data_IF_647469381707
#
_entry.id   IF_647469381707
#
_cell.length_a   1.000
_cell.length_b   1.000
_cell.length_c   1.000
_cell.angle_alpha   90.00
_cell.angle_beta   90.00
_cell.angle_gamma   90.00
#
_symmetry.space_group_name_H-M   'P 1'
#
loop_
_entity.id
_entity.type
_entity.pdbx_description
1 polymer ?
#
# COMPACT_ATOMS: atom_id res chain seq x y z
N UNK A 1 10.29 1.85 17.51
CA UNK A 1 10.40 0.65 18.04
C UNK A 1 9.06 -0.03 18.36
N UNK A 2 9.07 -1.61 17.80
CA UNK A 2 7.78 -2.57 18.17
C UNK A 2 7.62 -2.61 19.43
N UNK A 3 6.63 -2.54 20.03
CA UNK A 3 6.27 -2.79 21.40
C UNK A 3 5.79 -4.37 21.35
N UNK A 4 5.78 -5.28 22.30
CA UNK A 4 4.79 -6.26 22.31
C UNK A 4 3.86 -6.03 23.07
N UNK A 5 2.59 -6.39 22.89
CA UNK A 5 1.32 -6.24 24.01
C UNK A 5 1.28 -6.89 25.01
N UNK A 6 1.33 -7.98 24.37
CA UNK A 6 0.69 -9.69 25.30
C UNK A 6 2.66 -10.74 24.97
N UNK A 7 2.79 -11.01 26.28
CA UNK A 7 3.35 -12.15 26.67
C UNK A 7 2.50 -13.36 27.12
N UNK A 8 3.45 -14.35 26.37
CA UNK A 8 3.05 -16.06 27.12
C UNK A 8 4.04 -16.43 27.63
N UNK A 9 4.46 -16.81 28.58
CA UNK A 9 5.57 -17.08 29.75
C UNK A 9 5.65 -18.43 30.02
N UNK A 10 6.29 -19.52 28.81
CA UNK A 10 6.30 -21.04 29.86
C UNK A 10 7.31 -21.26 30.32
N UNK A 11 7.49 -21.99 31.87
CA UNK A 11 8.53 -22.11 32.76
C UNK A 11 8.46 -23.58 32.57
N UNK A 12 9.51 -24.37 32.95
CA UNK A 12 9.90 -25.68 33.28
C UNK A 12 9.05 -25.82 34.88
N UNK A 13 8.22 -27.18 35.18
CA UNK A 13 7.81 -27.03 36.39
C UNK A 13 9.36 -27.18 37.70
N UNK A 14 9.21 -26.53 38.52
CA UNK A 14 10.11 -26.96 39.59
C UNK A 14 9.11 -27.73 40.97
N UNK A 15 9.86 -29.08 41.10
CA UNK A 15 9.18 -29.51 42.44
C UNK A 15 8.84 -28.71 43.64
N UNK A 16 7.90 -28.12 43.95
CA UNK A 16 7.61 -27.45 45.56
C UNK A 16 8.57 -25.96 45.45
N UNK A 17 8.31 -25.65 43.96
CA UNK A 17 8.24 -24.17 43.77
C UNK A 17 6.95 -23.49 44.08
N UNK A 18 6.93 -22.34 44.84
CA UNK A 18 6.21 -21.10 44.69
C UNK A 18 6.23 -20.65 43.70
N UNK A 19 4.89 -20.88 43.26
CA UNK A 19 4.35 -20.36 41.73
C UNK A 19 4.14 -18.57 41.46
N UNK A 20 3.43 -18.26 43.00
CA UNK A 20 3.21 -17.14 43.01
C UNK A 20 4.41 -16.34 43.24
N UNK A 21 5.96 -16.67 44.40
CA UNK A 21 6.80 -16.28 44.51
C UNK A 21 7.84 -15.54 42.69
N UNK A 22 7.50 -16.87 42.26
CA UNK A 22 7.88 -16.90 40.35
C UNK A 22 7.49 -15.96 39.63
N UNK A 23 5.95 -15.89 39.80
CA UNK A 23 5.67 -14.19 38.57
C UNK A 23 5.75 -13.32 39.75
N UNK A 24 5.72 -12.93 40.89
CA UNK A 24 6.28 -11.72 41.16
C UNK A 24 7.86 -11.32 41.03
N UNK A 25 8.53 -12.18 40.45
CA UNK A 25 10.01 -11.98 40.09
C UNK A 25 10.04 -11.43 38.75
N UNK A 26 9.23 -12.35 37.75
CA UNK A 26 8.73 -12.26 36.63
C UNK A 26 8.19 -10.53 36.65
N UNK A 27 6.91 -10.17 37.10
CA UNK A 27 6.48 -8.72 37.10
C UNK A 27 7.22 -7.94 37.32
N UNK A 28 8.27 -8.22 38.53
CA UNK A 28 9.27 -7.66 38.67
C UNK A 28 10.26 -6.72 37.33
N UNK A 29 11.00 -7.98 37.02
CA UNK A 29 12.13 -7.63 36.33
C UNK A 29 11.45 -6.77 35.35
N UNK A 30 9.90 -6.97 34.47
CA UNK A 30 9.02 -6.02 33.36
C UNK A 30 8.66 -5.23 33.81
N UNK A 31 8.29 -4.81 35.36
CA UNK A 31 7.94 -3.43 36.28
C UNK A 31 9.62 -2.65 35.96
N UNK A 32 10.61 -3.36 36.36
CA UNK A 32 11.71 -2.29 36.44
C UNK A 32 12.28 -1.89 34.71
N UNK A 33 12.31 -2.56 33.71
CA UNK A 33 12.60 -2.49 32.56
C UNK A 33 11.53 -1.60 31.57
N UNK A 34 10.80 -1.80 32.12
CA UNK A 34 9.13 -0.81 31.44
C UNK A 34 9.03 0.54 32.48
N UNK A 35 9.59 1.38 31.25
CA UNK A 35 8.94 2.99 31.70
C UNK A 35 7.54 3.38 31.83
N UNK A 36 7.61 2.66 33.05
CA UNK A 36 5.85 3.22 33.95
C UNK A 36 4.60 2.52 33.13
N UNK A 37 5.31 1.46 32.42
CA UNK A 37 3.65 0.64 32.10
C UNK A 37 3.47 -0.23 33.58
N UNK A 38 2.28 -0.47 33.15
CA UNK A 38 1.68 -1.04 33.96
C UNK A 38 1.18 -2.67 33.82
N UNK A 39 1.71 -4.08 34.33
CA UNK A 39 1.54 -5.11 33.53
C UNK A 39 -0.05 -5.83 34.07
N UNK A 40 -0.59 -6.19 33.49
CA UNK A 40 -1.72 -7.94 34.50
C UNK A 40 -1.30 -8.95 33.57
N UNK A 41 -1.35 -9.70 34.91
CA UNK A 41 -1.19 -11.63 34.22
C UNK A 41 -2.42 -12.36 34.78
N UNK A 42 -2.41 -13.29 33.80
CA UNK A 42 -3.14 -14.52 34.51
C UNK A 42 -2.41 -15.50 34.08
N UNK A 43 -2.90 -16.62 35.22
CA UNK A 43 -2.30 -17.58 35.38
C UNK A 43 -3.23 -19.01 35.00
N UNK A 44 -3.04 -20.25 34.26
CA UNK A 44 -3.81 -21.06 33.52
C UNK A 44 -4.67 -21.65 34.84
N UNK A 45 -6.02 -20.93 34.48
CA UNK A 45 -7.04 -21.93 35.07
C UNK A 45 -7.62 -23.48 34.45
N UNK A 46 -7.91 -24.42 35.45
CA UNK A 46 -8.15 -25.63 35.13
C UNK A 46 -7.51 -26.31 33.59
N UNK A 47 -5.97 -25.76 33.56
CA UNK A 47 -4.88 -26.23 33.17
C UNK A 47 -4.85 -25.33 31.70
N UNK A 48 -5.99 -24.49 31.30
CA UNK A 48 -6.57 -23.85 30.04
C UNK A 48 -5.95 -22.22 30.19
N UNK A 49 -5.20 -22.16 29.76
CA UNK A 49 -5.18 -21.02 29.21
C UNK A 49 -5.34 -19.68 27.88
N UNK A 50 -5.95 -18.46 28.06
CA UNK A 50 -6.25 -17.78 26.86
C UNK A 50 -5.20 -16.70 26.61
N UNK A 51 -4.71 -17.11 25.16
CA UNK A 51 -3.12 -16.29 24.68
C UNK A 51 -3.84 -15.52 23.55
N UNK A 52 -4.29 -13.91 23.36
CA UNK A 52 -5.07 -13.54 22.21
C UNK A 52 -6.45 -14.32 21.78
N UNK A 53 -6.34 -15.03 20.14
CA UNK A 53 -7.35 -15.61 20.05
C UNK A 53 -7.31 -17.25 19.69
N UNK A 54 -6.12 -18.05 20.64
CA UNK A 54 -6.03 -18.96 20.99
C UNK A 54 -6.57 -19.29 22.55
N UNK A 55 -6.84 -20.29 23.03
CA UNK A 55 -7.28 -21.37 24.10
C UNK A 55 -6.14 -22.51 23.92
N UNK A 56 -5.44 -22.50 24.80
CA UNK A 56 -4.25 -23.24 24.86
C UNK A 56 -4.65 -24.27 26.49
N UNK A 57 -4.45 -25.83 25.74
CA UNK A 57 -4.86 -26.43 27.27
C UNK A 57 -4.01 -27.44 27.01
N UNK A 58 -3.74 -27.68 28.68
CA UNK A 58 -2.31 -28.80 28.50
C UNK A 58 -3.02 -29.79 28.97
N UNK A 59 -3.29 -31.01 28.54
CA UNK A 59 -3.72 -32.15 28.93
C UNK A 59 -2.27 -33.09 29.23
N UNK A 60 -2.74 -33.88 30.40
CA UNK A 60 -1.64 -34.92 31.19
C UNK A 60 -1.40 -36.14 29.82
N UNK A 61 -2.16 -36.02 28.48
CA UNK A 61 -2.17 -37.38 28.15
C UNK A 61 -1.02 -37.02 26.85
N UNK A 62 0.33 -36.96 27.63
CA UNK A 62 1.66 -37.51 26.81
C UNK A 62 1.92 -36.06 25.89
N UNK A 63 0.51 -35.84 25.10
CA UNK A 63 0.91 -35.21 23.86
C UNK A 63 1.06 -33.39 23.53
N UNK A 64 2.04 -33.19 24.74
CA UNK A 64 1.88 -31.44 25.35
C UNK A 64 0.42 -30.98 25.05
N UNK A 65 1.08 -29.15 24.61
CA UNK A 65 -0.22 -28.39 24.96
C UNK A 65 -0.95 -28.62 23.64
N UNK A 66 -2.52 -28.82 23.58
CA UNK A 66 -3.18 -28.44 22.73
C UNK A 66 -3.32 -27.06 22.60
N UNK A 67 -4.08 -26.58 21.32
CA UNK A 67 -5.13 -25.61 21.03
C UNK A 67 -5.94 -25.45 20.28
N UNK A 68 -6.65 -24.14 20.42
CA UNK A 68 -7.80 -23.86 19.48
C UNK A 68 -8.15 -22.91 19.50
N UNK A 69 -8.95 -22.31 18.16
CA UNK A 69 -9.12 -20.92 17.59
C UNK A 69 -10.47 -20.88 18.51
N UNK A 70 -10.01 -19.34 19.50
CA UNK A 70 -11.12 -19.27 20.39
C UNK A 70 -11.30 -17.63 20.84
N UNK A 71 -11.71 -16.92 19.38
CA UNK A 71 -11.08 -14.95 19.33
C UNK A 71 -11.73 -14.77 20.73
N UNK A 72 -11.17 -13.78 21.78
CA UNK A 72 -11.26 -13.38 22.52
C UNK A 72 -12.80 -12.19 22.82
N UNK A 73 -12.66 -11.71 21.64
CA UNK A 73 -13.86 -10.92 21.71
C UNK A 73 -15.30 -11.62 21.20
N UNK A 74 -15.91 -11.74 22.30
CA UNK A 74 -17.54 -12.12 22.32
C UNK A 74 -18.20 -11.16 21.17
N UNK A 75 -18.10 -9.97 20.16
CA UNK A 75 -19.00 -9.62 19.43
C UNK A 75 -19.71 -10.15 18.62
N UNK A 76 -20.72 -10.31 18.11
CA UNK A 76 -21.72 -11.11 17.24
C UNK A 76 -21.51 -10.60 15.74
N UNK A 77 -21.33 -11.76 15.31
CA UNK A 77 -21.27 -11.51 13.88
C UNK A 77 -22.08 -10.54 13.18
N UNK A 78 -21.72 -10.31 11.87
CA UNK A 78 -22.49 -9.35 11.31
C UNK A 78 -24.12 -10.26 10.71
N UNK A 79 -24.95 -10.38 11.24
CA UNK A 79 -25.94 -10.35 10.85
C UNK A 79 -26.13 -10.52 9.31
N UNK A 80 -26.64 -12.30 9.05
CA UNK A 80 -27.11 -12.28 7.54
C UNK A 80 -27.97 -11.16 6.57
N UNK A 81 -29.27 -11.13 7.32
CA UNK A 81 -30.20 -10.16 6.81
C UNK A 81 -29.37 -8.54 7.00
N UNK A 82 -28.12 -7.87 7.08
CA UNK A 82 -27.49 -6.92 7.33
C UNK A 82 -27.67 -6.59 5.96
N UNK A 83 -27.64 -5.11 4.89
CA UNK A 83 -27.86 -4.91 4.02
C UNK A 83 -26.34 -4.40 3.58
N UNK A 84 -25.23 -5.78 3.35
CA UNK A 84 -24.39 -5.91 2.88
C UNK A 84 -24.26 -7.15 1.97
N UNK A 85 -23.13 -6.44 0.94
CA UNK A 85 -22.84 -7.27 -0.40
C UNK A 85 -22.85 -9.05 0.07
N UNK A 86 -23.09 -9.75 -0.83
CA UNK A 86 -22.61 -11.26 -0.61
C UNK A 86 -21.56 -11.71 -0.49
N UNK A 87 -20.28 -10.55 -1.53
CA UNK A 87 -19.51 -10.90 -1.14
C UNK A 87 -18.48 -10.67 0.23
N UNK A 88 -19.59 -9.58 0.99
CA UNK A 88 -18.51 -9.55 2.18
C UNK A 88 -19.33 -10.63 2.95
N UNK A 89 -20.52 -10.61 3.17
CA UNK A 89 -20.79 -11.95 4.31
C UNK A 89 -20.27 -13.29 3.88
N UNK A 90 -19.74 -13.85 2.19
CA UNK A 90 -19.26 -14.73 2.00
C UNK A 90 -17.46 -14.74 2.58
N UNK A 91 -17.35 -13.48 2.55
CA UNK A 91 -15.93 -13.16 3.12
C UNK A 91 -15.69 -13.45 4.70
N UNK A 92 -16.64 -13.37 5.58
CA UNK A 92 -16.80 -13.45 6.71
C UNK A 92 -16.74 -14.99 7.18
N UNK A 93 -17.67 -15.95 6.62
CA UNK A 93 -17.55 -17.71 6.74
C UNK A 93 -16.37 -17.67 6.01
N UNK A 94 -15.38 -17.17 5.28
CA UNK A 94 -13.84 -17.57 4.53
C UNK A 94 -13.47 -17.51 5.42
N UNK A 95 -13.32 -16.02 6.18
CA UNK A 95 -11.94 -15.65 6.93
C UNK A 95 -12.03 -16.58 8.37
N UNK A 96 -13.64 -16.96 9.10
CA UNK A 96 -13.58 -17.84 10.34
C UNK A 96 -13.36 -19.01 10.14
N UNK A 97 -13.46 -19.63 8.92
CA UNK A 97 -13.26 -20.93 9.02
C UNK A 97 -11.82 -21.28 8.38
N UNK A 98 -11.23 -20.64 7.96
CA UNK A 98 -9.96 -20.53 7.53
C UNK A 98 -8.65 -20.23 8.46
N UNK A 99 -9.30 -18.57 9.94
CA UNK A 99 -8.72 -18.71 11.04
C UNK A 99 -8.60 -20.31 11.89
N UNK A 100 -10.01 -20.68 12.22
CA UNK A 100 -10.24 -22.09 12.75
C UNK A 100 -9.53 -22.98 12.33
N UNK A 101 -8.90 -23.33 10.99
CA UNK A 101 -8.03 -24.39 10.12
C UNK A 101 -6.77 -23.86 10.31
N UNK A 102 -6.29 -22.35 10.14
CA UNK A 102 -4.49 -21.88 10.25
C UNK A 102 -4.14 -22.19 12.24
N UNK A 103 -5.33 -21.84 13.31
CA UNK A 103 -5.03 -21.93 14.24
C UNK A 103 -5.51 -22.67 15.33
N UNK A 104 -5.54 -24.15 15.22
CA UNK A 104 -6.28 -25.09 16.17
C UNK A 104 -4.96 -26.16 15.17
N UNK A 105 -4.94 -26.92 16.40
CA UNK A 105 -4.35 -28.25 16.47
C UNK A 105 -5.19 -29.26 16.16
N UNK A 106 -4.37 -30.69 15.66
CA UNK A 106 -5.33 -31.47 14.80
C UNK A 106 -6.22 -32.04 15.66
N UNK A 107 -6.02 -32.17 17.05
CA UNK A 107 -7.00 -32.79 17.89
C UNK A 107 -8.21 -31.39 18.39
N UNK A 108 -7.86 -30.62 18.30
CA UNK A 108 -9.43 -29.34 18.54
C UNK A 108 -9.52 -28.89 17.15
N UNK A 109 -9.36 -29.14 16.18
CA UNK A 109 -9.66 -29.05 14.52
C UNK A 109 -11.03 -28.63 14.52
N UNK A 110 -12.02 -29.91 14.70
CA UNK A 110 -12.94 -30.68 14.84
C UNK A 110 -14.24 -29.52 15.46
N UNK A 111 -13.47 -29.28 16.61
CA UNK A 111 -14.37 -28.28 17.49
C UNK A 111 -14.13 -26.99 17.34
N UNK A 112 -13.31 -26.91 16.77
CA UNK A 112 -12.60 -25.13 16.91
C UNK A 112 -13.60 -25.11 15.60
N UNK A 113 -14.07 -25.58 14.42
CA UNK A 113 -14.37 -25.68 12.87
C UNK A 113 -16.41 -25.79 13.79
N UNK A 114 -16.58 -26.72 13.83
CA UNK A 114 -17.74 -26.66 14.70
C UNK A 114 -18.52 -25.52 15.52
N UNK A 115 -17.63 -25.12 16.66
CA UNK A 115 -18.11 -23.74 17.39
C UNK A 115 -18.08 -22.41 16.65
N UNK A 116 -17.37 -22.06 14.86
CA UNK A 116 -17.26 -20.97 14.25
C UNK A 116 -18.66 -21.41 13.29
N UNK A 117 -19.10 -22.85 12.91
CA UNK A 117 -20.35 -22.90 12.07
C UNK A 117 -21.31 -22.52 13.03
N UNK A 118 -21.47 -22.96 14.95
CA UNK A 118 -22.63 -22.40 15.23
C UNK A 118 -22.77 -20.87 15.45
N UNK A 119 -21.82 -20.35 15.28
CA UNK A 119 -21.70 -18.58 15.83
C UNK A 119 -22.29 -18.15 13.90
N UNK A 120 -21.88 -19.13 12.61
CA UNK A 120 -22.71 -18.41 11.76
C UNK A 120 -23.96 -18.64 11.94
N UNK A 121 -24.55 -19.64 12.41
CA UNK A 121 -25.40 -20.37 12.20
C UNK A 121 -26.70 -19.27 13.13
N UNK A 122 -26.12 -18.61 14.41
CA UNK A 122 -26.45 -17.87 15.22
C UNK A 122 -26.44 -16.78 14.81
N UNK A 123 -26.05 -16.25 13.88
CA UNK A 123 -25.77 -14.83 13.16
C UNK A 123 -26.92 -15.15 11.78
N UNK A 124 -27.48 -16.26 11.48
CA UNK A 124 -28.47 -16.55 10.42
C UNK A 124 -28.19 -16.65 9.29
N UNK A 125 -26.55 -16.87 8.89
CA UNK A 125 -26.20 -17.22 7.89
C UNK A 125 -27.18 -18.82 7.29
N UNK A 126 -27.21 -18.86 6.38
CA UNK A 126 -27.70 -20.03 5.54
C UNK A 126 -26.85 -21.38 5.47
N UNK A 127 -27.21 -22.77 5.30
CA UNK A 127 -26.43 -23.75 5.75
C UNK A 127 -25.66 -23.95 4.40
N UNK A 128 -26.92 -23.49 3.02
CA UNK A 128 -25.95 -23.35 1.74
C UNK A 128 -24.84 -22.76 1.16
N UNK A 129 -25.03 -21.38 1.94
CA UNK A 129 -23.76 -20.37 1.82
C UNK A 129 -22.58 -21.14 2.31
N UNK A 130 -22.90 -21.60 3.97
CA UNK A 130 -21.66 -22.03 4.69
C UNK A 130 -20.90 -23.22 4.01
N UNK A 131 -21.88 -24.37 3.28
CA UNK A 131 -21.41 -25.56 2.78
C UNK A 131 -20.72 -25.30 0.88
N UNK A 132 -21.26 -23.91 0.47
CA UNK A 132 -20.55 -23.56 -0.68
C UNK A 132 -19.33 -23.41 -0.39
N UNK A 133 -19.02 -22.10 0.63
CA UNK A 133 -17.75 -21.62 1.01
C UNK A 133 -16.69 -22.38 1.10
N UNK A 134 -17.51 -23.71 2.58
CA UNK A 134 -16.64 -24.62 2.89
C UNK A 134 -15.88 -25.70 1.63
N UNK A 135 -16.68 -25.91 0.72
CA UNK A 135 -16.29 -26.83 -0.35
C UNK A 135 -15.43 -26.19 -1.14
N UNK A 136 -15.01 -24.80 -1.46
CA UNK A 136 -14.04 -24.00 -2.02
C UNK A 136 -12.69 -23.84 -1.26
N UNK A 137 -13.09 -24.05 0.01
CA UNK A 137 -11.90 -23.78 0.79
C UNK A 137 -10.98 -24.95 0.81
N UNK A 138 -12.14 -26.13 0.81
CA UNK A 138 -11.18 -27.57 0.86
C UNK A 138 -10.76 -27.86 -1.01
N UNK A 139 -11.52 -27.74 -2.05
CA UNK A 139 -10.93 -27.76 -3.14
C UNK A 139 -9.78 -26.72 -3.46
N UNK A 140 -9.94 -25.58 -2.67
CA UNK A 140 -8.27 -24.90 -2.77
C UNK A 140 -7.07 -25.16 -1.83
N UNK A 141 -7.11 -25.88 -1.39
CA UNK A 141 -6.43 -26.98 -0.39
C UNK A 141 -5.75 -27.89 -1.06
N UNK A 142 -6.86 -28.80 -1.54
CA UNK A 142 -6.05 -29.94 -2.59
C UNK A 142 -5.50 -29.17 -3.53
N UNK A 143 -6.02 -27.98 -4.04
CA UNK A 143 -5.15 -27.80 -5.61
C UNK A 143 -3.62 -27.01 -4.94
N UNK A 144 -3.46 -26.87 -3.66
CA UNK A 144 -2.68 -26.03 -3.52
C UNK A 144 -1.29 -27.45 -3.14
N UNK A 145 -1.71 -28.19 -2.60
CA UNK A 145 -1.34 -30.03 -2.44
C UNK A 145 -0.92 -30.17 -4.02
N UNK A 146 -1.66 -29.73 -4.93
CA UNK A 146 -1.08 -30.53 -6.27
C UNK A 146 -0.05 -29.35 -7.09
N UNK A 147 0.14 -28.38 -6.76
CA UNK A 147 1.18 -27.15 -7.34
C UNK A 147 2.21 -26.97 -6.97
N UNK A 148 2.74 -27.89 -6.00
CA UNK A 148 4.33 -28.55 -5.52
C UNK A 148 4.71 -29.55 -6.80
N UNK A 149 4.08 -29.72 -7.92
CA UNK A 149 4.35 -30.71 -8.79
C UNK A 149 4.52 -30.30 -10.47
N UNK A 150 3.90 -28.88 -10.64
CA UNK A 150 4.54 -28.31 -11.80
C UNK A 150 4.91 -26.96 -11.76
N UNK A 151 5.91 -26.36 -12.25
CA UNK A 151 6.98 -25.26 -12.63
C UNK A 151 6.83 -25.45 -14.26
N UNK A 152 5.44 -25.76 -15.05
CA UNK A 152 5.13 -26.01 -15.87
C UNK A 152 3.93 -24.10 -16.35
N UNK A 153 5.16 -23.28 -17.36
CA UNK A 153 5.07 -22.09 -17.72
C UNK A 153 3.31 -22.28 -18.09
N UNK A 154 2.28 -21.76 -17.65
CA UNK A 154 1.21 -22.13 -18.20
C UNK A 154 0.99 -21.22 -19.65
N UNK A 155 0.75 -21.53 -20.73
CA UNK A 155 0.61 -21.29 -21.87
C UNK A 155 0.11 -19.47 -21.75
N UNK A 156 0.69 -18.64 -22.14
CA UNK A 156 0.22 -17.16 -22.17
C UNK A 156 -1.58 -17.47 -22.50
N UNK A 157 -2.32 -17.14 -21.43
CA UNK A 157 -4.32 -16.92 -21.72
C UNK A 157 -4.11 -15.65 -22.51
N UNK A 158 -5.03 -16.02 -23.52
CA UNK A 158 -5.50 -14.51 -24.26
C UNK A 158 -6.28 -13.65 -23.86
N UNK A 159 -5.50 -12.61 -23.00
CA UNK A 159 -6.39 -11.77 -22.33
C UNK A 159 -7.23 -10.83 -23.43
N UNK A 160 -8.58 -10.70 -22.90
CA UNK A 160 -9.36 -9.62 -23.64
C UNK A 160 -10.20 -8.58 -22.66
N UNK A 161 -9.67 -7.22 -22.78
CA UNK A 161 -10.20 -6.42 -22.03
C UNK A 161 -11.37 -5.69 -22.81
N UNK A 162 -12.81 -5.84 -22.13
CA UNK A 162 -13.83 -5.33 -23.01
C UNK A 162 -14.46 -4.85 -22.03
N UNK A 163 -15.39 -3.37 -22.48
CA UNK A 163 -16.27 -2.50 -21.40
C UNK A 163 -17.42 -3.38 -20.81
N UNK A 164 -18.10 -2.76 -19.57
CA UNK A 164 -18.65 -3.63 -18.84
C UNK A 164 -20.52 -3.15 -19.09
N UNK A 165 -20.43 -4.40 -19.95
CA UNK A 165 -21.83 -4.10 -20.44
C UNK A 165 -23.22 -4.91 -19.79
N UNK A 166 -23.84 -4.54 -18.71
CA UNK A 166 -24.57 -5.26 -18.22
C UNK A 166 -25.66 -6.15 -18.92
N UNK A 167 -25.58 -7.33 -18.85
CA UNK A 167 -26.36 -8.77 -19.40
C UNK A 167 -24.92 -9.05 -20.15
N UNK A 168 -24.56 -8.43 -20.93
CA UNK A 168 -23.67 -9.16 -22.12
C UNK A 168 -21.76 -9.99 -21.34
N UNK A 169 -21.63 -9.05 -20.62
CA UNK A 169 -20.16 -9.24 -20.29
C UNK A 169 -20.27 -10.11 -19.67
N UNK A 170 -21.18 -10.61 -18.51
CA UNK A 170 -21.17 -12.30 -17.87
C UNK A 170 -20.95 -13.37 -18.65
N UNK A 171 -22.25 -13.18 -19.37
CA UNK A 171 -22.34 -14.04 -20.29
C UNK A 171 -20.98 -14.23 -21.82
N UNK A 172 -20.59 -13.36 -22.10
CA UNK A 172 -19.10 -12.93 -22.86
C UNK A 172 -18.20 -13.78 -21.94
N UNK A 173 -17.96 -13.37 -20.55
CA UNK A 173 -16.75 -14.00 -19.32
C UNK A 173 -17.10 -15.51 -19.67
N UNK A 174 -18.31 -16.28 -20.26
CA UNK A 174 -18.51 -17.23 -19.77
C UNK A 174 -18.36 -18.37 -20.82
N UNK A 175 -18.77 -17.54 -21.99
CA UNK A 175 -18.14 -18.13 -23.26
C UNK A 175 -16.62 -17.71 -23.59
N UNK A 176 -16.10 -17.02 -23.07
CA UNK A 176 -14.50 -16.79 -23.07
C UNK A 176 -13.51 -18.16 -22.68
N UNK A 177 -14.28 -18.03 -21.02
CA UNK A 177 -14.12 -19.00 -20.40
C UNK A 177 -13.48 -20.58 -20.62
N UNK A 178 -14.69 -20.95 -21.56
CA UNK A 178 -14.68 -22.07 -22.62
C UNK A 178 -14.11 -22.14 -23.64
N UNK A 179 -13.53 -21.46 -24.15
CA UNK A 179 -12.57 -21.12 -25.39
C UNK A 179 -11.33 -20.73 -25.53
N UNK A 180 -10.59 -21.11 -23.89
CA UNK A 180 -9.67 -20.23 -23.43
C UNK A 180 -9.23 -18.78 -23.54
N UNK A 181 -10.28 -18.05 -23.51
CA UNK A 181 -10.30 -16.89 -23.86
C UNK A 181 -10.51 -16.02 -22.45
N UNK A 182 -9.73 -15.39 -21.45
CA UNK A 182 -9.45 -14.76 -20.53
C UNK A 182 -10.02 -13.42 -20.64
N UNK A 183 -11.57 -13.15 -20.17
CA UNK A 183 -12.19 -11.60 -20.56
C UNK A 183 -12.37 -11.01 -19.61
N UNK A 184 -11.71 -9.84 -19.56
CA UNK A 184 -11.53 -8.97 -18.46
C UNK A 184 -12.52 -7.75 -18.86
N UNK A 185 -13.46 -6.69 -17.96
CA UNK A 185 -13.35 -5.98 -17.88
C UNK A 185 -13.65 -4.84 -17.41
N UNK A 186 -13.08 -3.59 -18.22
CA UNK A 186 -12.76 -2.13 -18.09
C UNK A 186 -14.63 -1.26 -17.81
N UNK A 187 -14.18 -0.49 -17.12
CA UNK A 187 -15.30 0.50 -16.79
C UNK A 187 -14.40 1.85 -17.61
N UNK A 188 -14.94 2.60 -18.88
CA UNK A 188 -14.68 3.43 -19.96
C UNK A 188 -14.73 4.49 -18.85
N UNK A 189 -15.67 4.94 -17.47
CA UNK A 189 -15.60 6.07 -16.64
C UNK A 189 -15.23 5.16 -15.19
N UNK A 190 -14.14 6.41 -15.40
CA UNK A 190 -13.86 6.16 -13.49
C UNK A 190 -15.19 7.03 -12.81
N UNK A 191 -15.23 6.95 -11.63
CA UNK A 191 -16.13 7.56 -10.90
C UNK A 191 -15.28 9.30 -10.64
N UNK A 192 -14.03 9.34 -10.36
CA UNK A 192 -13.24 10.66 -10.88
C UNK A 192 -13.60 11.02 -11.83
N UNK A 193 -14.23 10.75 -12.91
CA UNK A 193 -14.22 11.25 -14.04
C UNK A 193 -15.20 11.98 -14.44
N UNK A 194 -16.53 11.33 -13.65
CA UNK A 194 -18.44 11.86 -13.77
C UNK A 194 -18.22 12.89 -12.33
N UNK A 195 -17.45 12.40 -11.26
CA UNK A 195 -17.60 13.73 -10.20
C UNK A 195 -16.03 14.10 -10.14
N UNK A 196 -16.20 15.23 -10.65
CA UNK A 196 -14.99 16.16 -11.22
C UNK A 196 -15.06 17.23 -10.04
N UNK A 197 -16.12 17.25 -9.27
CA UNK A 197 -16.46 18.07 -7.68
C UNK A 197 -15.72 17.28 -6.73
N UNK A 198 -15.71 16.20 -6.55
CA UNK A 198 -15.40 14.98 -5.74
C UNK A 198 -13.42 15.26 -5.97
N UNK A 199 -12.96 15.38 -7.39
CA UNK A 199 -12.05 14.65 -8.01
C UNK A 199 -10.56 16.29 -8.04
N UNK A 200 -11.31 17.00 -7.72
CA UNK A 200 -10.50 18.30 -8.04
C UNK A 200 -10.19 18.51 -6.30
N UNK A 201 -9.29 17.42 -6.07
CA UNK A 201 -8.05 18.11 -5.41
C UNK A 201 -7.39 19.02 -5.55
N UNK A 202 -7.38 20.33 -5.21
CA UNK A 202 -6.31 21.71 -5.62
C UNK A 202 -4.88 21.20 -5.92
N UNK A 203 -4.44 21.24 -6.65
CA UNK A 203 -2.75 21.07 -7.09
C UNK A 203 -2.49 21.62 -6.14
N UNK A 204 -2.48 21.51 -4.84
CA UNK A 204 -1.61 22.51 -3.63
C UNK A 204 -0.46 21.06 -3.53
N UNK A 205 1.01 21.72 -3.35
CA UNK A 205 2.04 20.71 -3.21
C UNK A 205 1.83 20.13 -1.63
N UNK A 206 1.81 18.75 -1.47
CA UNK A 206 0.94 18.27 -0.24
C UNK A 206 2.60 18.43 0.70
N UNK A 207 3.47 18.45 0.51
CA UNK A 207 4.95 18.86 0.87
C UNK A 207 4.94 20.43 1.80
N UNK A 208 4.96 20.00 3.17
CA UNK A 208 5.48 21.46 3.73
C UNK A 208 6.62 21.73 3.59
N UNK A 209 6.50 23.07 2.38
CA UNK A 209 8.24 23.26 2.14
C UNK A 209 8.89 24.05 3.33
N UNK A 210 9.86 24.04 3.68
CA UNK A 210 10.75 25.06 5.00
C UNK A 210 10.87 26.28 4.29
N UNK A 211 11.37 26.70 2.82
CA UNK A 211 11.16 27.97 2.43
C UNK A 211 10.80 27.91 0.88
N UNK A 212 9.75 29.23 0.79
CA UNK A 212 8.74 29.02 -0.47
C UNK A 212 9.75 30.32 -1.59
N UNK A 213 9.75 29.78 -2.42
CA UNK A 213 10.73 30.95 -3.25
C UNK A 213 9.42 31.90 -4.42
N UNK A 214 8.72 30.67 -4.64
CA UNK A 214 7.14 30.72 -5.77
C UNK A 214 6.17 29.95 -5.31
N UNK A 215 5.23 30.33 -5.81
CA UNK A 215 3.51 29.46 -5.85
C UNK A 215 4.14 28.21 -6.44
N UNK A 216 3.68 27.23 -5.60
CA UNK A 216 4.25 25.80 -5.53
C UNK A 216 3.42 25.07 -6.81
N UNK A 217 3.81 24.77 -7.92
CA UNK A 217 3.42 24.09 -8.74
C UNK A 217 4.54 22.78 -9.75
N UNK A 218 3.69 21.95 -9.98
CA UNK A 218 4.35 20.75 -10.37
C UNK A 218 3.91 20.90 -11.96
N UNK A 219 5.25 19.80 -12.69
CA UNK A 219 5.39 19.53 -14.22
C UNK A 219 5.22 20.79 -15.10
N UNK A 220 6.27 21.59 -14.65
CA UNK A 220 6.52 22.53 -15.02
C UNK A 220 8.47 22.81 -15.92
N UNK A 221 7.90 23.70 -16.93
CA UNK A 221 8.66 24.40 -17.48
C UNK A 221 9.23 26.17 -16.60
N UNK A 222 10.01 26.62 -15.97
CA UNK A 222 10.05 27.23 -15.75
C UNK A 222 11.82 28.32 -15.84
N UNK A 223 12.00 29.91 -15.57
CA UNK A 223 12.76 30.72 -16.56
C UNK A 223 13.19 30.79 -14.59
N UNK A 224 14.63 30.61 -14.53
CA UNK A 224 15.20 31.72 -13.32
C UNK A 224 16.27 32.58 -13.97
N UNK A 225 16.12 34.36 -13.43
CA UNK A 225 16.88 35.26 -13.70
C UNK A 225 18.37 35.16 -13.29
N UNK A 226 18.91 35.44 -13.38
CA UNK A 226 20.34 36.14 -13.03
C UNK A 226 20.69 37.58 -13.40
N UNK A 227 21.43 37.70 -12.27
CA UNK A 227 21.42 39.69 -12.10
C UNK A 227 22.51 40.19 -13.36
N UNK A 228 23.04 39.38 -14.26
CA UNK A 228 23.78 39.45 -15.55
C UNK A 228 22.82 39.94 -16.24
N UNK A 229 21.70 39.54 -16.25
CA UNK A 229 20.45 40.14 -17.38
C UNK A 229 20.35 38.35 -18.02
N UNK A 230 21.23 37.45 -17.63
CA UNK A 230 21.11 36.02 -18.68
C UNK A 230 19.70 35.18 -17.59
N UNK A 231 19.21 33.80 -18.43
CA UNK A 231 18.31 33.48 -17.82
C UNK A 231 18.65 31.70 -17.51
N UNK A 232 18.31 30.91 -16.59
CA UNK A 232 18.24 29.81 -17.00
C UNK A 232 16.89 29.00 -16.94
N UNK A 233 17.33 28.50 -17.67
CA UNK A 233 15.30 27.78 -18.32
C UNK A 233 15.70 25.70 -17.99
N UNK A 234 14.98 25.60 -17.10
CA UNK A 234 14.79 24.08 -16.90
C UNK A 234 13.43 23.73 -16.52
N UNK A 235 13.20 22.24 -16.38
CA UNK A 235 12.44 21.32 -16.64
C UNK A 235 11.88 20.87 -15.17
N UNK A 236 10.70 20.52 -14.39
CA UNK A 236 10.97 19.39 -13.30
C UNK A 236 9.08 19.02 -13.16
N UNK A 237 9.18 18.00 -13.17
CA UNK A 237 8.28 17.04 -12.94
C UNK A 237 7.53 17.11 -11.61
N UNK A 238 8.64 17.52 -10.09
CA UNK A 238 8.47 17.77 -8.97
C UNK A 238 8.13 19.36 -9.09
N UNK A 239 7.99 19.32 -7.30
CA UNK A 239 7.44 20.71 -7.35
C UNK A 239 8.99 21.81 -7.44
N UNK A 240 8.55 22.95 -7.95
CA UNK A 240 9.63 24.06 -8.53
C UNK A 240 10.42 24.44 -7.12
N UNK A 241 9.59 24.33 -5.78
CA UNK A 241 10.47 25.21 -4.90
C UNK A 241 11.78 23.98 -4.81
N UNK A 242 11.50 22.99 -4.75
CA UNK A 242 12.14 21.93 -4.26
C UNK A 242 13.38 21.89 -4.96
N UNK A 243 13.23 22.44 -6.90
CA UNK A 243 14.36 22.33 -7.69
C UNK A 243 14.84 23.91 -7.46
N UNK A 244 14.66 24.42 -6.95
CA UNK A 244 14.98 25.96 -6.97
C UNK A 244 16.32 25.77 -5.66
N UNK A 245 15.59 24.96 -4.56
CA UNK A 245 16.08 24.64 -3.26
C UNK A 245 17.24 23.75 -3.78
N UNK A 246 17.06 22.94 -4.75
CA UNK A 246 18.04 22.16 -5.25
C UNK A 246 19.58 23.02 -5.86
N UNK A 247 19.26 23.92 -6.94
CA UNK A 247 20.27 24.42 -7.73
C UNK A 247 20.92 25.61 -6.32
N UNK A 248 20.23 26.28 -5.29
CA UNK A 248 20.78 26.91 -4.35
C UNK A 248 22.06 26.03 -3.84
N UNK A 249 21.54 24.73 -2.80
CA UNK A 249 22.88 23.70 -2.79
C UNK A 249 24.11 23.33 -3.65
N UNK A 250 23.40 23.49 -4.99
CA UNK A 250 24.28 22.51 -6.00
C UNK A 250 25.37 24.08 -6.16
N UNK A 251 24.95 25.64 -5.94
CA UNK A 251 25.83 26.16 -6.02
C UNK A 251 26.91 26.47 -4.62
N UNK A 252 26.28 26.57 -3.80
CA UNK A 252 26.34 26.60 -2.46
C UNK A 252 27.63 25.84 -2.00
N UNK A 253 27.82 24.04 -2.06
CA UNK A 253 27.71 23.22 -1.40
C UNK A 253 28.61 22.39 -2.22
N UNK A 254 27.85 21.96 -3.46
CA UNK A 254 28.45 21.01 -4.67
C UNK A 254 29.61 21.85 -5.52
N UNK A 255 29.24 23.09 -5.67
CA UNK A 255 30.11 23.31 -7.11
C UNK A 255 30.14 23.34 -8.59
N UNK A 256 28.84 22.44 -8.64
CA UNK A 256 28.53 21.68 -9.99
C UNK A 256 27.72 22.64 -10.86
N UNK A 257 27.47 22.17 -12.27
CA UNK A 257 26.64 22.65 -13.08
C UNK A 257 26.55 24.01 -14.11
N UNK A 258 26.38 24.39 -14.89
CA UNK A 258 26.01 25.39 -15.72
C UNK A 258 25.83 26.61 -15.07
N UNK A 259 24.80 26.20 -14.04
CA UNK A 259 24.34 27.57 -12.98
C UNK A 259 25.43 28.15 -12.26
N UNK A 260 26.66 27.13 -12.01
CA UNK A 260 27.78 27.18 -11.09
C UNK A 260 28.59 27.77 -11.71
N UNK A 261 28.70 27.21 -12.73
CA UNK A 261 29.90 27.87 -14.39
C UNK A 261 29.46 29.70 -14.14
N UNK A 262 29.01 29.53 -15.19
CA UNK A 262 27.85 30.83 -15.19
C UNK A 262 28.42 31.72 -13.93
N UNK A 263 28.06 31.53 -13.01
CA UNK A 263 28.47 32.29 -11.44
C UNK A 263 29.95 32.19 -11.23
N UNK A 264 30.63 31.14 -11.20
CA UNK A 264 31.98 31.70 -11.18
C UNK A 264 32.80 32.56 -12.24
N UNK A 265 32.37 32.17 -13.77
CA UNK A 265 32.84 33.52 -14.83
C UNK A 265 32.21 34.36 -14.70
N UNK A 266 31.05 35.00 -14.38
CA UNK A 266 30.67 36.14 -14.60
C UNK A 266 30.67 36.78 -12.86
N UNK A 267 30.76 36.48 -12.13
CA UNK A 267 30.51 36.50 -11.23
C UNK A 267 29.08 37.30 -10.33
N UNK A 268 28.25 36.47 -10.88
CA UNK A 268 26.61 36.89 -10.62
C UNK A 268 25.75 36.08 -9.51
N UNK A 269 24.50 36.69 -9.62
CA UNK A 269 24.02 35.73 -8.37
C UNK A 269 22.48 35.83 -9.61
N UNK A 270 22.09 34.19 -8.73
CA UNK A 270 20.45 33.65 -9.42
C UNK A 270 19.55 34.66 -8.22
N UNK A 271 18.49 35.45 -8.94
CA UNK A 271 17.55 35.73 -8.26
C UNK A 271 16.02 34.51 -8.27
N UNK A 272 16.25 34.20 -6.99
CA UNK A 272 15.53 33.04 -6.72
C UNK A 272 14.00 33.20 -6.96
N UNK A 273 13.53 34.37 -5.94
CA UNK A 273 12.27 34.76 -6.10
C UNK A 273 11.88 35.37 -7.31
N UNK A 274 12.41 35.70 -8.08
CA UNK A 274 12.03 36.13 -9.96
C UNK A 274 12.09 35.02 -10.75
N UNK A 275 11.75 33.82 -9.95
CA UNK A 275 11.61 32.40 -10.92
C UNK A 275 10.16 32.46 -11.42
N UNK A 276 9.87 32.47 -12.73
CA UNK A 276 8.79 32.59 -13.71
C UNK A 276 8.50 31.39 -14.26
N UNK A 277 7.02 30.90 -13.96
CA UNK A 277 6.72 29.53 -14.86
C UNK A 277 6.54 29.85 -16.60
N UNK A 278 6.80 29.27 -17.14
CA UNK A 278 7.02 29.46 -19.01
C UNK A 278 5.35 28.82 -19.56
N UNK A 279 5.70 27.58 -18.74
CA UNK A 279 4.91 26.78 -19.37
C UNK A 279 4.43 25.23 -18.52
N UNK A 280 3.64 24.68 -18.43
CA UNK A 280 3.03 23.59 -18.05
C UNK A 280 2.54 22.50 -18.82
N UNK A 281 3.15 21.11 -18.53
CA UNK A 281 3.09 19.94 -19.49
C UNK A 281 2.88 18.67 -18.73
N UNK A 282 1.80 17.97 -18.73
CA UNK A 282 1.74 16.80 -18.16
C UNK A 282 2.52 15.29 -18.19
N UNK A 283 3.14 15.51 -19.65
CA UNK A 283 3.87 14.28 -19.77
C UNK A 283 5.39 14.43 -19.85
N UNK A 284 6.49 14.13 -19.55
CA UNK A 284 7.67 14.08 -19.36
C UNK A 284 8.57 14.57 -20.65
N UNK A 285 8.05 13.99 -21.39
CA UNK A 285 8.56 14.29 -23.17
C UNK A 285 7.79 15.71 -23.67
N UNK A 286 6.64 16.14 -23.48
CA UNK A 286 6.34 17.40 -24.02
C UNK A 286 6.87 18.52 -23.20
N UNK A 287 7.46 18.00 -21.80
CA UNK A 287 7.92 18.98 -21.00
C UNK A 287 9.89 19.66 -21.51
N UNK A 288 10.28 18.14 -21.55
CA UNK A 288 11.54 18.10 -22.34
C UNK A 288 11.70 19.10 -23.93
N UNK A 289 10.11 19.05 -24.60
CA UNK A 289 10.55 19.47 -26.06
C UNK A 289 10.30 20.92 -25.63
N UNK A 290 9.09 21.04 -24.42
CA UNK A 290 8.94 22.72 -24.43
C UNK A 290 10.21 23.36 -23.81
N UNK A 291 11.31 22.76 -23.35
CA UNK A 291 12.20 23.31 -22.23
C UNK A 291 13.26 23.53 -23.59
N UNK A 292 13.51 22.23 -24.39
CA UNK A 292 14.60 22.36 -25.45
C UNK A 292 13.85 24.01 -26.69
N UNK A 293 12.48 23.89 -26.56
CA UNK A 293 12.46 25.04 -27.73
C UNK A 293 12.54 26.52 -26.80
N UNK A 294 12.59 26.52 -26.01
CA UNK A 294 12.74 27.74 -25.10
C UNK A 294 13.82 28.17 -24.71
N UNK A 295 14.88 26.92 -24.44
CA UNK A 295 15.98 27.22 -24.33
C UNK A 295 16.88 27.78 -25.92
N UNK A 296 16.26 27.37 -27.12
CA UNK A 296 17.03 27.56 -28.68
C UNK A 296 16.08 28.97 -28.59
N UNK A 297 15.10 29.24 -28.36
CA UNK A 297 14.70 30.76 -28.68
C UNK A 297 14.97 31.74 -27.99
N UNK A 298 15.57 31.42 -26.92
CA UNK A 298 16.17 32.23 -25.87
C UNK A 298 17.98 32.76 -26.48
N UNK A 299 18.48 31.59 -27.16
CA UNK A 299 19.60 31.63 -27.18
C UNK A 299 20.72 31.55 -26.59
N UNK A 300 21.74 33.04 -27.10
CA UNK A 300 23.23 33.53 -26.24
C UNK A 300 22.90 34.05 -24.61
N UNK A 301 21.24 34.22 -24.29
CA UNK A 301 21.06 34.76 -22.86
C UNK A 301 20.61 33.42 -22.34
N UNK A 302 20.33 32.43 -22.78
CA UNK A 302 20.04 31.72 -22.23
C UNK A 302 21.16 30.42 -21.74
N UNK A 303 22.04 30.28 -20.59
CA UNK A 303 22.86 29.30 -19.74
C UNK A 303 22.57 27.88 -19.52
N UNK A 304 21.03 27.37 -20.07
CA UNK A 304 20.68 25.87 -20.09
C UNK A 304 21.84 25.05 -20.90
N UNK A 305 21.89 23.78 -20.65
CA UNK A 305 21.79 23.35 -21.77
C UNK A 305 20.74 22.08 -22.50
N UNK A 306 20.48 22.22 -23.11
CA UNK A 306 18.77 21.65 -23.61
C UNK A 306 19.04 20.00 -23.42
N UNK A 307 18.05 19.32 -22.74
CA UNK A 307 17.80 18.22 -22.31
C UNK A 307 17.38 17.38 -23.22
N UNK A 308 17.08 17.84 -24.89
CA UNK A 308 16.54 17.63 -26.27
C UNK A 308 17.18 18.23 -27.19
N UNK A 309 18.16 17.78 -28.55
CA UNK A 309 18.42 18.41 -29.50
C UNK A 309 17.16 18.17 -30.16
N UNK A 310 16.19 19.93 -30.71
CA UNK A 310 15.69 19.39 -31.53
C UNK A 310 16.04 20.40 -33.07
N UNK A 311 15.51 19.79 -34.00
CA UNK A 311 15.63 20.18 -35.80
C UNK A 311 14.80 21.40 -35.95
N UNK A 312 15.93 21.99 -37.16
CA UNK A 312 15.27 23.23 -37.59
C UNK A 312 13.79 23.62 -37.73
N UNK A 313 13.79 21.82 -38.44
CA UNK A 313 12.04 21.77 -38.63
C UNK A 313 11.16 22.07 -37.77
N UNK A 314 11.71 20.93 -36.80
CA UNK A 314 10.77 20.76 -35.39
C UNK A 314 11.03 21.88 -34.58
N UNK A 315 11.70 22.89 -34.60
CA UNK A 315 11.18 24.39 -33.88
C UNK A 315 10.46 25.41 -34.86
N UNK A 316 10.81 25.71 -35.66
CA UNK A 316 9.62 25.96 -36.64
C UNK A 316 7.95 25.66 -36.88
N UNK A 317 7.73 24.40 -36.48
CA UNK A 317 6.85 23.31 -36.72
C UNK A 317 5.92 24.62 -35.23
N UNK A 318 6.86 24.15 -34.12
CA UNK A 318 6.57 24.44 -32.38
C UNK A 318 6.50 26.00 -32.52
N UNK A 319 7.16 26.82 -33.48
CA UNK A 319 6.55 28.61 -33.76
C UNK A 319 5.04 28.46 -34.02
N UNK A 320 4.83 28.26 -34.79
CA UNK A 320 3.40 28.31 -35.60
C UNK A 320 2.31 27.81 -34.59
N UNK A 321 2.36 27.00 -33.30
CA UNK A 321 1.23 26.59 -32.24
C UNK A 321 1.12 27.86 -31.16
#
# INVERSE_FOLDING_TARGET
LRYVDDYLIILQATPGGDMDAVVARIVGLFTAEAKGLKFTWELPHRQEIQFLDLLITFNESGCGPCYKYNPRSKKSLLPYESAHSKLVKRGIIAGLLQAALARSCSHNLKSSVTIQINRLEKAGYPANAIHSVTAGILHKARRNDSKEASTVPRPRQQIQVIPYLHKISHNLKKIGTRNDVTVLFSAPTKLSSVCTVLAKKPQRCEKKHGTRFVECSTNVVYSLPLTCGCIYIGQTGRCVNDRIIEHKRNVESYKTGNLYDHIVCHKCKPVYEGTIILARSKTKMQREITEAFLITKNGEKCISSTSLTLLDKELAFLGHV
#
